data_IF_890029649794
#
_entry.id   IF_890029649794
#
_cell.length_a   1.000
_cell.length_b   1.000
_cell.length_c   1.000
_cell.angle_alpha   90.00
_cell.angle_beta   90.00
_cell.angle_gamma   90.00
#
_symmetry.space_group_name_H-M   'P 1'
#
loop_
_entity.id
_entity.type
_entity.pdbx_description
1 polymer ?
#
# COMPACT_ATOMS: atom_id res chain seq x y z
N UNK A 1 -1.74 29.14 6.75
CA UNK A 1 -1.35 28.65 5.38
C UNK A 1 -0.65 27.43 5.45
N UNK A 2 0.03 26.84 6.05
CA UNK A 2 0.41 25.60 6.40
C UNK A 2 -0.14 24.16 6.37
N UNK A 3 -1.73 24.32 7.16
CA UNK A 3 -2.40 23.08 7.30
C UNK A 3 -3.01 22.37 6.10
N UNK A 4 -3.28 23.18 5.09
CA UNK A 4 -3.96 22.76 3.31
C UNK A 4 -2.98 21.54 2.42
N UNK A 5 -1.75 22.08 2.62
CA UNK A 5 0.05 21.05 2.01
C UNK A 5 -0.26 19.89 2.83
N UNK A 6 -0.28 19.82 4.27
CA UNK A 6 0.02 18.21 4.77
C UNK A 6 -1.43 17.85 5.24
N UNK A 7 -2.91 18.32 4.68
CA UNK A 7 -4.04 17.42 4.38
C UNK A 7 -3.78 16.71 3.03
N UNK A 8 -3.40 17.59 2.01
CA UNK A 8 -3.04 16.97 0.66
C UNK A 8 -2.27 15.64 0.44
N UNK A 9 -1.20 15.72 0.88
CA UNK A 9 0.17 15.24 1.77
C UNK A 9 -0.55 13.70 2.13
N UNK A 10 -1.34 13.68 3.29
CA UNK A 10 -1.74 12.69 3.97
C UNK A 10 -2.94 12.20 3.02
N UNK A 11 -3.41 12.90 2.27
CA UNK A 11 -4.71 12.36 1.49
C UNK A 11 -4.06 11.09 0.37
N UNK A 12 -2.92 11.91 -0.24
CA UNK A 12 -2.24 11.13 -1.22
C UNK A 12 -1.63 10.11 -0.42
N UNK A 13 -1.27 9.74 0.97
CA UNK A 13 -0.12 8.75 1.14
C UNK A 13 -1.48 7.77 1.39
N UNK A 14 -2.42 8.47 1.80
CA UNK A 14 -3.49 7.09 2.55
C UNK A 14 -4.69 6.72 1.05
N UNK A 15 -4.81 7.23 0.38
CA UNK A 15 -5.11 7.08 -1.34
C UNK A 15 -3.76 5.86 -1.92
N UNK A 16 -2.66 6.03 -1.13
CA UNK A 16 -1.91 5.33 -1.96
C UNK A 16 -2.07 4.05 -1.07
N UNK A 17 -1.69 4.15 -0.12
CA UNK A 17 -2.45 2.97 1.10
C UNK A 17 -3.19 2.23 0.20
N UNK A 18 -4.51 2.91 0.35
CA UNK A 18 -5.49 2.59 -0.36
C UNK A 18 -5.56 1.39 -1.59
N UNK A 19 -4.80 2.02 -2.33
CA UNK A 19 -4.57 1.60 -3.80
C UNK A 19 -3.69 0.15 -3.72
N UNK A 20 -2.51 0.51 -2.83
CA UNK A 20 -1.49 -0.84 -2.21
C UNK A 20 -2.90 -2.20 -1.66
N UNK A 21 -3.89 -1.60 -0.94
CA UNK A 21 -4.09 -2.28 0.18
C UNK A 21 -5.01 -3.63 -1.09
N UNK A 22 -5.93 -2.34 -1.86
CA UNK A 22 -6.55 -3.41 -2.93
C UNK A 22 -5.99 -3.78 -3.92
N UNK A 23 -4.39 -3.70 -4.29
CA UNK A 23 -4.10 -4.00 -5.11
C UNK A 23 -3.26 -5.97 -4.80
N UNK A 24 -3.05 -5.82 -3.47
CA UNK A 24 -2.06 -6.96 -2.54
C UNK A 24 -3.23 -7.25 -2.01
N UNK A 25 -4.36 -7.18 -1.90
CA UNK A 25 -5.68 -8.32 -1.67
C UNK A 25 -5.55 -9.83 -2.54
N UNK A 26 -5.97 -9.27 -3.90
CA UNK A 26 -5.90 -9.98 -4.84
C UNK A 26 -4.37 -11.01 -5.15
N UNK A 27 -3.68 -9.97 -4.87
CA UNK A 27 -2.17 -10.84 -4.89
C UNK A 27 -2.13 -12.16 -3.85
N UNK A 28 -2.25 -11.72 -2.84
CA UNK A 28 -1.98 -12.37 -1.88
C UNK A 28 -2.96 -13.84 -1.16
N UNK A 29 -4.34 -13.47 -1.74
CA UNK A 29 -4.84 -14.63 -1.68
C UNK A 29 -5.48 -14.37 -0.13
N UNK A 30 -5.25 -13.19 0.53
CA UNK A 30 -5.90 -13.39 2.27
C UNK A 30 -6.95 -12.98 2.47
N UNK A 31 -7.89 -13.99 3.29
CA UNK A 31 -9.79 -13.45 3.55
C UNK A 31 -10.10 -12.32 3.75
N UNK A 32 -10.54 -11.99 3.41
CA UNK A 32 -11.16 -10.28 3.90
C UNK A 32 -11.29 -10.36 5.40
N UNK A 33 -11.21 -11.50 6.02
CA UNK A 33 -10.88 -10.80 7.65
C UNK A 33 -9.70 -10.37 7.89
N UNK A 34 -8.52 -10.78 7.46
CA UNK A 34 -7.24 -10.31 7.96
C UNK A 34 -6.98 -8.96 7.46
N UNK A 35 -8.16 -8.21 6.34
CA UNK A 35 -8.35 -7.00 6.25
C UNK A 35 -9.09 -5.98 6.86
N UNK A 36 -9.33 -6.22 8.03
CA UNK A 36 -10.15 -5.68 9.09
C UNK A 36 -9.49 -6.00 10.55
N UNK A 37 -8.58 -6.85 10.37
CA UNK A 37 -6.45 -6.55 11.42
C UNK A 37 -5.60 -5.72 10.53
N UNK A 38 -5.71 -5.43 9.74
CA UNK A 38 -4.25 -5.17 8.49
C UNK A 38 -4.14 -3.74 9.36
N UNK A 39 -3.27 -3.91 9.70
CA UNK A 39 -2.88 -1.86 10.06
C UNK A 39 -1.76 -1.41 9.00
N UNK A 40 -2.05 -0.39 8.90
CA UNK A 40 -1.07 0.45 7.94
C UNK A 40 0.14 0.17 7.32
N UNK A 41 1.03 -0.51 8.21
CA UNK A 41 2.18 -1.23 8.59
C UNK A 41 2.49 -2.14 7.87
N UNK A 42 1.00 -3.06 8.55
CA UNK A 42 1.41 -4.65 7.10
C UNK A 42 0.82 -4.07 5.94
N UNK A 43 0.07 -3.26 5.26
CA UNK A 43 -0.21 -3.01 4.15
C UNK A 43 1.03 -2.41 3.40
N UNK A 44 2.04 -1.88 3.82
CA UNK A 44 3.32 -1.14 3.41
C UNK A 44 3.98 -2.23 3.27
N UNK A 45 4.17 -3.13 4.53
CA UNK A 45 5.46 -4.48 4.79
C UNK A 45 5.03 -5.25 3.54
N UNK A 46 3.93 -5.48 3.32
CA UNK A 46 3.15 -6.68 2.02
C UNK A 46 3.97 -6.01 0.92
N UNK A 47 3.11 -4.54 0.42
CA UNK A 47 3.86 -4.43 -0.98
C UNK A 47 4.93 -3.91 -1.06
N UNK A 48 6.48 -3.89 0.26
CA UNK A 48 7.33 -4.21 -0.21
C UNK A 48 7.87 -5.25 -0.89
N UNK A 49 7.69 -6.00 0.09
CA UNK A 49 7.87 -7.85 -0.12
C UNK A 49 7.37 -8.09 -1.80
N UNK A 50 6.10 -7.43 -1.98
CA UNK A 50 5.81 -7.85 -3.28
C UNK A 50 6.57 -6.65 -4.40
N UNK A 51 6.69 -5.72 -4.01
CA UNK A 51 7.89 -5.10 -4.68
C UNK A 51 9.39 -5.56 -5.23
N UNK A 52 9.71 -6.17 -3.87
CA UNK A 52 10.82 -6.64 -4.11
C UNK A 52 10.98 -8.21 -4.61
N UNK A 53 9.23 -8.97 -4.39
CA UNK A 53 9.66 -9.95 -5.38
C UNK A 53 9.36 -9.40 -6.66
N UNK A 54 8.80 -8.63 -7.25
CA UNK A 54 9.04 -7.91 -8.27
C UNK A 54 10.19 -8.37 -8.73
N UNK A 55 10.61 -8.56 -10.35
CA UNK A 55 12.20 -8.80 -10.34
C UNK A 55 12.21 -7.20 -10.82
N UNK A 56 13.42 -6.78 -10.31
CA UNK A 56 13.71 -4.99 -10.94
C UNK A 56 13.60 -5.41 -12.17
N UNK A 57 12.79 -4.75 -13.20
CA UNK A 57 12.40 -4.21 -14.68
C UNK A 57 13.72 -4.18 -14.85
N UNK A 58 14.50 -4.63 -15.31
CA UNK A 58 15.71 -4.71 -16.97
C UNK A 58 15.48 -3.53 -17.61
N UNK A 59 15.92 -2.35 -16.62
CA UNK A 59 15.56 -1.39 -17.87
C UNK A 59 16.80 -1.30 -18.39
N UNK A 60 16.80 -1.97 -19.87
CA UNK A 60 17.87 -1.64 -20.72
C UNK A 60 17.46 -1.21 -21.29
#
# INVERSE_FOLDING_TARGET
MKPLMEKRRRARINDSLNRLKNLILPLTGRDKTFYSKLEKADILEMTVRFLSDVPPVSTK
#
